data_IF_471528860847
#
_entry.id   IF_471528860847
#
_cell.length_a   1.000
_cell.length_b   1.000
_cell.length_c   1.000
_cell.angle_alpha   90.00
_cell.angle_beta   90.00
_cell.angle_gamma   90.00
#
_symmetry.space_group_name_H-M   'P 1'
#
loop_
_entity.id
_entity.type
_entity.pdbx_description
1 polymer ?
#
# COMPACT_ATOMS: atom_id res chain seq x y z
N UNK A 1 11.07 -12.24 6.07
CA UNK A 1 10.45 -11.12 5.71
C UNK A 1 10.17 -10.26 6.61
N UNK A 2 9.24 -10.67 7.66
CA UNK A 2 8.80 -9.81 8.59
C UNK A 2 9.84 -9.54 9.23
N UNK A 3 10.93 -10.17 9.86
CA UNK A 3 12.21 -9.42 10.24
C UNK A 3 12.41 -8.37 9.76
N UNK A 4 12.67 -8.58 8.73
CA UNK A 4 13.49 -7.12 7.88
C UNK A 4 12.48 -6.10 8.04
N UNK A 5 10.97 -6.44 7.76
CA UNK A 5 10.12 -5.46 8.06
C UNK A 5 9.89 -4.65 9.47
N UNK A 6 10.04 -5.27 10.30
CA UNK A 6 10.57 -5.22 11.66
C UNK A 6 11.63 -4.29 12.08
N UNK A 7 12.69 -4.58 11.57
CA UNK A 7 14.25 -3.89 11.64
C UNK A 7 14.30 -2.58 10.83
N UNK A 8 13.26 -2.43 9.69
CA UNK A 8 13.34 -1.03 8.67
C UNK A 8 12.03 -0.10 9.97
N UNK A 9 11.26 -0.81 10.32
CA UNK A 9 10.17 0.09 10.92
C UNK A 9 10.65 0.67 12.16
N UNK A 10 11.41 -0.57 13.10
CA UNK A 10 12.27 0.41 14.07
C UNK A 10 13.02 1.34 14.13
N UNK A 11 13.92 1.65 12.73
CA UNK A 11 14.66 2.55 12.38
C UNK A 11 14.64 3.40 12.11
N UNK A 12 13.46 3.66 11.33
CA UNK A 12 12.39 4.76 10.98
C UNK A 12 11.76 5.26 12.23
N UNK A 13 11.27 4.68 12.86
CA UNK A 13 9.83 4.99 13.63
C UNK A 13 10.66 5.71 15.07
N UNK A 14 11.88 5.03 15.59
CA UNK A 14 12.19 5.15 16.50
C UNK A 14 12.90 6.57 16.73
N UNK A 15 13.63 7.41 15.63
CA UNK A 15 13.93 9.00 15.61
C UNK A 15 12.90 9.48 15.55
N UNK A 16 11.66 9.49 14.88
CA UNK A 16 10.08 10.05 15.11
C UNK A 16 9.96 10.31 16.22
N UNK A 17 9.99 9.14 17.03
CA UNK A 17 9.07 9.21 18.49
C UNK A 17 10.33 9.81 19.11
N UNK A 18 11.65 9.85 19.12
CA UNK A 18 12.61 10.76 20.25
C UNK A 18 12.24 12.16 20.14
N UNK A 19 12.52 12.38 18.24
CA UNK A 19 12.35 13.79 18.22
C UNK A 19 11.16 14.58 18.66
N UNK A 20 9.76 13.99 18.57
CA UNK A 20 8.33 13.75 19.09
C UNK A 20 8.41 14.08 20.22
N UNK A 21 9.30 13.57 20.95
CA UNK A 21 8.91 14.05 22.42
C UNK A 21 10.10 15.11 23.20
N UNK A 22 11.14 15.04 22.14
CA UNK A 22 11.97 15.92 22.56
C UNK A 22 11.71 17.32 22.46
N UNK A 23 10.95 17.47 21.02
CA UNK A 23 10.01 18.56 20.71
C UNK A 23 9.28 19.30 21.65
N UNK A 24 8.20 17.97 21.90
CA UNK A 24 7.31 18.19 23.28
C UNK A 24 7.87 18.77 24.63
N UNK A 25 8.67 18.52 25.15
CA UNK A 25 9.17 18.34 26.14
C UNK A 25 9.93 20.14 26.40
N UNK A 26 10.76 19.79 25.44
CA UNK A 26 11.81 21.26 25.31
C UNK A 26 11.52 21.79 24.07
N UNK A 27 10.26 23.00 24.00
CA UNK A 27 10.06 23.31 22.85
C UNK A 27 11.09 24.39 22.89
N UNK A 28 12.30 24.57 22.34
CA UNK A 28 13.18 25.73 22.50
C UNK A 28 14.21 25.25 21.03
N UNK A 29 13.91 26.06 19.95
CA UNK A 29 15.08 25.86 18.81
C UNK A 29 14.21 25.25 17.40
N UNK A 30 14.41 26.75 16.65
CA UNK A 30 13.95 26.26 15.17
C UNK A 30 14.59 24.89 14.37
N UNK A 31 15.79 24.52 15.09
CA UNK A 31 16.21 23.20 14.71
C UNK A 31 15.35 21.47 15.33
N UNK A 32 14.66 22.09 16.33
CA UNK A 32 14.17 20.75 16.29
C UNK A 32 12.45 20.74 16.22
N UNK A 33 12.05 21.85 15.63
CA UNK A 33 11.10 21.75 14.70
C UNK A 33 11.48 21.62 13.18
N UNK A 34 12.52 21.61 12.44
CA UNK A 34 13.15 21.37 11.43
C UNK A 34 13.06 19.53 11.23
N UNK A 35 13.98 19.24 12.76
CA UNK A 35 13.73 17.83 13.17
C UNK A 35 12.57 16.94 12.69
N UNK A 36 11.69 17.82 13.28
CA UNK A 36 10.34 16.74 13.12
C UNK A 36 9.69 16.73 12.09
N UNK A 37 9.75 17.96 11.33
CA UNK A 37 9.41 18.08 9.90
C UNK A 37 10.14 16.80 8.90
N UNK A 38 11.36 16.51 9.52
CA UNK A 38 12.58 15.62 8.55
C UNK A 38 12.13 14.53 8.95
N UNK A 39 11.56 14.44 10.33
CA UNK A 39 11.23 12.77 10.93
C UNK A 39 10.00 12.67 10.85
N UNK A 40 8.93 12.86 10.15
CA UNK A 40 7.62 13.14 10.03
C UNK A 40 7.85 12.68 8.04
N UNK A 41 8.19 13.60 7.45
CA UNK A 41 8.25 13.08 6.16
C UNK A 41 9.10 11.67 5.86
N UNK A 42 10.38 11.59 6.75
CA UNK A 42 11.14 10.06 6.26
C UNK A 42 9.58 9.10 7.57
N UNK A 43 9.30 9.14 7.99
CA UNK A 43 8.10 8.48 8.28
C UNK A 43 7.14 7.57 7.62
N UNK A 44 6.86 9.24 6.59
CA UNK A 44 5.79 9.02 5.12
C UNK A 44 6.45 8.17 4.64
N UNK A 45 7.27 8.74 4.25
CA UNK A 45 7.85 7.69 2.78
C UNK A 45 8.27 6.35 3.38
N UNK A 46 8.27 5.93 4.74
CA UNK A 46 8.17 4.70 5.58
C UNK A 46 7.15 3.57 5.28
N UNK A 47 6.09 4.42 5.31
CA UNK A 47 4.58 3.62 5.31
C UNK A 47 4.81 3.41 3.63
N UNK A 48 5.18 3.66 2.76
CA UNK A 48 5.72 2.90 1.09
C UNK A 48 6.53 1.93 1.20
N UNK A 49 7.07 1.90 2.13
CA UNK A 49 8.73 0.86 1.82
C UNK A 49 8.02 -0.61 2.16
N UNK A 50 7.01 -0.81 2.66
CA UNK A 50 7.04 -2.15 2.68
C UNK A 50 6.63 -3.15 2.03
N UNK A 51 5.94 -2.59 1.02
CA UNK A 51 5.27 -2.69 -0.77
C UNK A 51 7.07 -3.06 -1.52
N UNK A 52 8.02 -1.99 -1.27
CA UNK A 52 9.16 -2.52 -1.76
C UNK A 52 10.01 -3.70 -1.78
N UNK A 53 9.89 -3.59 -0.09
CA UNK A 53 10.63 -4.58 0.70
C UNK A 53 9.89 -6.13 0.39
N UNK A 54 8.65 -6.35 0.44
CA UNK A 54 7.92 -6.95 -0.20
C UNK A 54 8.29 -7.37 -1.55
N UNK A 55 8.27 -6.71 -2.73
CA UNK A 55 8.96 -6.58 -3.81
C UNK A 55 10.02 -7.82 -4.14
N UNK A 56 11.19 -6.52 -3.42
CA UNK A 56 12.65 -6.91 -3.63
C UNK A 56 12.91 -8.41 -2.80
N UNK A 57 12.69 -8.41 -1.82
CA UNK A 57 12.94 -9.83 -0.83
C UNK A 57 12.35 -10.81 -1.08
N UNK A 58 10.92 -10.66 -1.31
CA UNK A 58 10.01 -12.22 -1.79
C UNK A 58 10.32 -12.65 -2.95
N UNK A 59 10.68 -13.64 -3.45
CA UNK A 59 10.74 -14.68 -4.74
C UNK A 59 9.21 -15.15 -4.78
N UNK A 60 8.66 -15.40 -3.65
CA UNK A 60 6.99 -15.79 -3.57
C UNK A 60 5.87 -14.49 -3.62
N UNK A 61 5.81 -13.43 -3.26
CA UNK A 61 5.48 -12.31 -3.52
C UNK A 61 5.46 -11.66 -5.17
N UNK A 62 6.22 -11.88 -5.69
CA UNK A 62 6.85 -11.17 -7.05
C UNK A 62 6.51 -12.30 -8.12
N UNK A 63 6.61 -13.73 -7.63
CA UNK A 63 5.78 -14.69 -8.57
C UNK A 63 4.14 -14.30 -8.64
N UNK A 64 3.50 -14.19 -7.19
CA UNK A 64 1.82 -14.24 -7.09
C UNK A 64 1.95 -12.90 -7.69
N UNK A 65 2.54 -11.69 -7.63
CA UNK A 65 2.15 -10.43 -8.09
C UNK A 65 2.29 -10.67 -9.91
N UNK A 66 3.05 -10.96 -10.25
CA UNK A 66 3.50 -11.11 -11.88
C UNK A 66 2.35 -11.64 -12.09
N UNK A 67 1.81 -13.24 -11.59
CA UNK A 67 1.21 -14.08 -12.19
C UNK A 67 -0.56 -13.22 -12.26
N UNK A 68 -0.75 -12.43 -11.15
CA UNK A 68 -2.45 -11.86 -10.71
C UNK A 68 -2.45 -10.37 -12.10
N UNK A 69 -0.96 -9.78 -12.00
CA UNK A 69 -0.99 -9.20 -13.06
C UNK A 69 -1.07 -9.28 -13.84
N UNK A 70 -0.72 -10.60 -14.74
CA UNK A 70 -0.77 -11.36 -15.87
C UNK A 70 -2.13 -11.58 -16.21
N UNK A 71 -2.16 -11.56 -15.25
CA UNK A 71 -4.45 -12.63 -15.38
C UNK A 71 -4.95 -11.22 -15.68
N UNK A 72 -4.98 -10.48 -14.83
CA UNK A 72 -6.19 -9.60 -14.84
C UNK A 72 -5.62 -8.27 -15.85
N UNK A 73 -4.64 -8.39 -16.60
CA UNK A 73 -4.20 -7.78 -18.41
C UNK A 73 -4.88 -8.46 -19.19
N UNK A 74 -4.80 -9.73 -19.06
CA UNK A 74 -4.94 -10.63 -20.07
C UNK A 74 -6.46 -11.10 -20.34
N UNK A 75 -7.23 -11.18 -18.93
CA UNK A 75 -8.54 -11.18 -19.02
C UNK A 75 -9.15 -9.32 -19.42
N UNK A 76 -8.72 -8.77 -18.94
CA UNK A 76 -8.96 -7.30 -19.33
C UNK A 76 -9.08 -7.49 -20.99
N UNK A 77 -8.16 -7.33 -21.47
CA UNK A 77 -7.50 -7.85 -22.92
C UNK A 77 -8.88 -8.98 -23.93
N UNK A 78 -8.84 -9.66 -22.92
CA UNK A 78 -9.79 -11.10 -23.78
C UNK A 78 -11.51 -10.84 -23.31
N UNK A 79 -11.50 -9.47 -22.52
CA UNK A 79 -13.17 -8.82 -22.73
C UNK A 79 -13.91 -8.05 -23.29
N UNK A 80 -13.23 -7.72 -24.00
CA UNK A 80 -13.97 -6.70 -25.54
C UNK A 80 -15.85 -6.58 -25.47
N UNK A 81 -15.96 -8.43 -25.51
CA UNK A 81 -17.27 -8.59 -25.44
C UNK A 81 -18.00 -9.55 -24.44
N UNK A 82 -17.65 -9.42 -22.97
CA UNK A 82 -18.66 -9.32 -21.94
C UNK A 82 -19.69 -8.20 -22.04
N UNK A 83 -20.76 -8.81 -23.02
CA UNK A 83 -22.46 -8.39 -23.32
C UNK A 83 -23.04 -8.70 -21.48
N UNK A 84 -23.61 -6.86 -21.05
CA UNK A 84 -24.13 -6.95 -20.12
C UNK A 84 -25.10 -8.61 -19.57
N UNK A 85 -24.51 -9.62 -18.00
CA UNK A 85 -25.27 -10.86 -18.47
C UNK A 85 -27.07 -10.28 -18.87
N UNK A 86 -27.54 -10.48 -19.43
CA UNK A 86 -29.18 -10.85 -20.55
C UNK A 86 -29.75 -10.55 -19.54
N UNK A 87 -30.67 -9.99 -18.95
CA UNK A 87 -31.43 -9.93 -17.73
C UNK A 87 -32.83 -10.96 -18.97
N UNK A 88 -32.65 -11.82 -17.71
CA UNK A 88 -33.64 -13.12 -18.06
C UNK A 88 -35.25 -12.05 -18.74
N UNK A 89 -35.22 -12.81 -19.91
CA UNK A 89 -36.75 -12.43 -20.61
C UNK A 89 -37.46 -12.57 -19.62
N UNK A 90 -38.23 -11.82 -18.58
CA UNK A 90 -39.66 -12.52 -18.47
C UNK A 90 -40.52 -12.13 -19.92
N UNK A 91 -40.78 -12.96 -19.86
CA UNK A 91 -42.00 -13.61 -20.70
C UNK A 91 -43.35 -13.38 -19.91
N UNK A 92 -43.58 -12.40 -20.57
CA UNK A 92 -45.16 -11.72 -19.53
C UNK A 92 -46.04 -12.33 -20.21
N UNK A 93 -46.33 -14.00 -19.78
CA UNK A 93 -47.96 -14.08 -20.12
C UNK A 93 -48.68 -13.73 -19.80
N UNK A 94 -49.56 -12.84 -20.50
CA UNK A 94 -50.70 -12.16 -20.65
C UNK A 94 -51.72 -13.73 -20.50
N UNK A 95 -52.33 -13.68 -18.75
CA UNK A 95 -53.05 -14.56 -18.52
C UNK A 95 -54.86 -14.05 -18.88
N UNK A 96 -55.64 -14.70 -20.26
CA UNK A 96 -56.67 -14.07 -20.76
C UNK A 96 -57.98 -14.45 -19.79
#
# INVERSE_FOLDING_TARGET
>A
MVLVQVIFNSIVLLPYVIVFITTFYLPSDNFNFFLLILSINLHTVALASPFYIYVCVSKRFRQQFKHVFYTLHVNRWRQPNQVLPEIPNISINMVN
#
